data_IF_469008147645
#
_entry.id   IF_469008147645
#
_cell.length_a   1.000
_cell.length_b   1.000
_cell.length_c   1.000
_cell.angle_alpha   90.00
_cell.angle_beta   90.00
_cell.angle_gamma   90.00
#
_symmetry.space_group_name_H-M   'P 1'
#
loop_
_entity.id
_entity.type
_entity.pdbx_description
1 polymer ?
#
# COMPACT_ATOMS: atom_id res chain seq x y z
N UNK A 1 -28.34 -12.26 0.50
CA UNK A 1 -29.72 -12.11 1.38
C UNK A 1 -29.72 -10.68 1.51
N UNK A 2 -29.84 -10.17 -0.15
CA UNK A 2 -30.68 -8.58 0.14
C UNK A 2 -29.78 -7.44 0.44
N UNK A 3 -28.49 -7.66 0.36
CA UNK A 3 -27.07 -6.58 0.36
C UNK A 3 -26.79 -6.72 -0.94
N UNK A 4 -27.10 -5.63 -1.62
CA UNK A 4 -26.03 -5.08 -3.03
C UNK A 4 -24.31 -5.26 -2.58
N UNK A 5 -23.75 -5.51 -3.42
CA UNK A 5 -22.29 -6.06 -3.10
C UNK A 5 -21.29 -5.40 -4.14
N UNK A 6 -20.72 -4.39 -3.69
CA UNK A 6 -19.65 -3.22 -4.71
C UNK A 6 -18.40 -3.48 -4.20
N UNK A 7 -17.25 -3.42 -4.98
CA UNK A 7 -15.84 -3.29 -4.95
C UNK A 7 -14.67 -2.58 -5.74
N UNK A 8 -14.06 -2.11 -5.30
CA UNK A 8 -12.74 -1.21 -5.73
C UNK A 8 -11.67 -1.59 -5.49
N UNK A 9 -11.22 -2.43 -6.13
CA UNK A 9 -9.94 -3.28 -5.72
C UNK A 9 -8.65 -2.87 -6.97
N UNK A 10 -7.34 -3.39 -6.45
CA UNK A 10 -6.37 -3.45 -7.62
C UNK A 10 -6.67 -5.36 -8.67
N UNK A 11 -6.24 -4.57 -9.71
CA UNK A 11 -6.67 -5.79 -10.80
C UNK A 11 -5.51 -6.82 -11.13
N UNK A 12 -5.94 -8.24 -9.96
CA UNK A 12 -4.99 -8.64 -9.42
C UNK A 12 -5.71 -9.80 -8.97
N UNK A 13 -5.04 -11.55 -9.33
CA UNK A 13 -6.47 -12.72 -9.31
C UNK A 13 -6.97 -13.07 -8.10
N UNK A 14 -5.99 -12.57 -7.05
CA UNK A 14 -7.21 -12.90 -5.41
C UNK A 14 -8.45 -12.13 -5.44
N UNK A 15 -7.77 -10.62 -5.85
CA UNK A 15 -9.23 -9.87 -5.79
C UNK A 15 -10.27 -9.89 -6.81
N UNK A 16 -9.69 -10.46 -8.01
CA UNK A 16 -10.87 -11.02 -9.01
C UNK A 16 -11.86 -12.26 -8.47
N UNK A 17 -10.74 -12.83 -7.55
CA UNK A 17 -11.48 -14.23 -7.26
C UNK A 17 -12.71 -14.06 -5.79
N UNK A 18 -11.67 -13.19 -5.04
CA UNK A 18 -12.59 -12.43 -4.21
C UNK A 18 -14.24 -11.95 -4.16
N UNK A 19 -13.69 -11.36 -5.57
CA UNK A 19 -14.89 -10.15 -5.90
C UNK A 19 -16.19 -10.53 -6.74
N UNK A 20 -15.94 -11.39 -7.37
CA UNK A 20 -16.47 -12.96 -8.35
C UNK A 20 -17.61 -12.42 -8.75
N UNK A 21 -18.49 -12.77 -7.24
CA UNK A 21 -19.98 -12.76 -7.06
C UNK A 21 -20.48 -11.22 -6.75
N UNK A 22 -19.43 -10.16 -7.02
CA UNK A 22 -20.29 -9.03 -6.16
C UNK A 22 -21.18 -8.31 -7.66
N UNK A 23 -22.07 -7.32 -7.19
CA UNK A 23 -22.85 -6.72 -8.18
C UNK A 23 -22.34 -6.06 -9.21
N UNK A 24 -21.06 -5.29 -8.61
CA UNK A 24 -19.77 -3.96 -9.21
C UNK A 24 -18.85 -4.34 -8.71
N UNK A 25 -17.75 -4.11 -9.55
CA UNK A 25 -16.70 -4.15 -9.08
C UNK A 25 -15.74 -2.99 -10.51
N UNK A 26 -15.00 -2.36 -9.50
CA UNK A 26 -13.68 -1.19 -10.38
C UNK A 26 -12.37 -1.86 -10.09
N UNK A 27 -12.01 -2.80 -11.18
CA UNK A 27 -10.37 -2.93 -10.89
C UNK A 27 -9.53 -2.32 -12.00
N UNK A 28 -8.51 -1.96 -10.89
CA UNK A 28 -7.21 -0.93 -11.32
C UNK A 28 -6.89 -1.96 -12.39
N UNK A 29 -6.42 -1.41 -13.60
CA UNK A 29 -5.30 -2.19 -14.52
C UNK A 29 -3.73 -2.09 -14.03
N UNK A 30 -3.48 -1.39 -13.15
CA UNK A 30 -2.04 -1.19 -12.64
C UNK A 30 -2.39 -1.50 -11.20
N UNK A 31 -1.61 -2.32 -10.60
CA UNK A 31 -1.77 -3.17 -9.17
C UNK A 31 -1.25 -1.74 -8.32
N UNK A 32 -0.77 -0.82 -8.87
CA UNK A 32 -0.33 0.25 -7.51
C UNK A 32 -0.89 1.53 -8.01
N UNK A 33 -2.04 1.66 -8.36
CA UNK A 33 -2.74 2.85 -8.15
C UNK A 33 -3.23 3.35 -6.93
N UNK A 34 -2.94 4.47 -6.79
CA UNK A 34 -2.98 5.05 -5.44
C UNK A 34 -3.86 6.66 -5.87
N UNK A 35 -4.28 6.60 -4.19
CA UNK A 35 -5.66 7.95 -4.27
C UNK A 35 -5.67 9.35 -4.73
N UNK A 36 -4.81 9.96 -4.74
CA UNK A 36 -3.85 10.82 -5.44
C UNK A 36 -3.96 10.88 -6.45
N UNK A 37 -3.46 9.69 -7.36
CA UNK A 37 -3.37 9.49 -8.90
C UNK A 37 -4.42 9.10 -9.32
N UNK A 38 -6.14 9.39 -9.05
CA UNK A 38 -7.24 9.20 -9.25
C UNK A 38 -8.40 8.16 -8.68
N UNK A 39 -7.36 7.39 -7.95
CA UNK A 39 -8.37 6.36 -7.55
C UNK A 39 -9.51 6.76 -6.31
N UNK A 40 -8.99 7.91 -5.76
CA UNK A 40 -9.58 9.19 -4.79
C UNK A 40 -10.78 9.45 -5.51
N UNK A 41 -11.01 9.86 -6.12
CA UNK A 41 -11.93 10.42 -7.28
C UNK A 41 -12.80 9.25 -7.99
N UNK A 42 -12.18 8.52 -8.69
CA UNK A 42 -13.34 7.04 -8.74
C UNK A 42 -13.85 5.98 -7.39
N UNK A 43 -13.30 6.06 -6.52
CA UNK A 43 -13.69 5.91 -5.01
C UNK A 43 -15.28 6.88 -4.83
N UNK A 44 -14.87 7.88 -4.52
CA UNK A 44 -16.14 9.09 -4.43
C UNK A 44 -17.49 8.68 -5.62
N UNK A 45 -16.88 8.53 -6.79
CA UNK A 45 -17.86 8.46 -7.37
C UNK A 45 -18.63 7.16 -7.68
N UNK A 46 -18.47 5.80 -7.13
CA UNK A 46 -18.16 4.60 -7.28
C UNK A 46 -19.69 4.83 -5.65
N UNK A 47 -19.15 5.42 -4.60
CA UNK A 47 -19.96 5.49 -3.55
C UNK A 47 -21.11 6.46 -3.73
N UNK A 48 -21.39 7.77 -4.40
CA UNK A 48 -22.63 8.22 -5.25
C UNK A 48 -23.51 7.18 -5.74
N UNK A 49 -22.94 6.28 -6.44
CA UNK A 49 -23.92 5.26 -7.84
C UNK A 49 -23.87 4.42 -6.41
N UNK A 50 -23.28 3.65 -5.64
CA UNK A 50 -23.42 2.85 -4.61
C UNK A 50 -24.68 3.15 -3.35
N UNK A 51 -25.18 4.24 -3.02
CA UNK A 51 -25.46 5.29 -2.37
C UNK A 51 -27.27 4.82 -3.14
N UNK A 52 -27.51 4.59 -4.12
CA UNK A 52 -28.64 4.01 -5.02
C UNK A 52 -29.18 2.86 -4.58
N UNK A 53 -28.43 1.76 -3.92
CA UNK A 53 -28.81 0.78 -3.82
C UNK A 53 -29.10 0.68 -2.29
N UNK A 54 -29.94 0.05 -1.82
CA UNK A 54 -30.36 -0.02 -0.19
C UNK A 54 -30.67 -1.77 -0.20
N UNK A 55 -30.64 -2.55 0.86
CA UNK A 55 -28.75 -2.18 1.63
C UNK A 55 -27.45 -2.49 1.08
N UNK A 56 -26.38 -2.00 1.01
CA UNK A 56 -25.05 -1.94 0.13
C UNK A 56 -23.98 -2.49 1.15
N UNK A 57 -22.82 -3.22 0.49
CA UNK A 57 -21.57 -2.80 1.34
C UNK A 57 -20.71 -2.66 -0.06
N UNK A 58 -19.73 -2.16 0.15
CA UNK A 58 -19.05 -1.43 -0.38
C UNK A 58 -17.73 -1.54 0.29
N UNK A 59 -16.84 -2.75 -0.60
CA UNK A 59 -15.42 -2.58 0.01
C UNK A 59 -14.48 -2.04 -0.96
N UNK A 60 -13.26 -1.39 -0.27
CA UNK A 60 -12.39 -0.62 -1.01
C UNK A 60 -10.71 -1.34 -0.12
N UNK A 61 -10.24 -1.62 -1.65
CA UNK A 61 -8.74 -2.16 -0.99
C UNK A 61 -7.55 -0.74 -1.21
N UNK A 62 -7.25 -0.33 -0.32
CA UNK A 62 -5.86 0.91 -0.40
C UNK A 62 -4.73 0.47 -0.55
N UNK A 63 -4.08 0.80 -1.90
CA UNK A 63 -2.15 0.20 -1.76
C UNK A 63 -2.09 1.36 -1.34
N UNK A 64 -2.13 2.39 -1.07
CA UNK A 64 -0.95 3.26 -1.02
C UNK A 64 -0.39 3.27 0.19
N UNK A 65 -0.22 2.42 1.32
CA UNK A 65 0.70 2.27 2.36
C UNK A 65 2.08 1.27 1.78
N UNK A 66 1.54 0.61 0.86
CA UNK A 66 2.06 -1.09 0.29
C UNK A 66 4.06 -0.86 -0.29
N UNK A 67 3.29 0.98 -0.96
CA UNK A 67 4.49 1.45 -1.51
C UNK A 67 4.40 2.83 -1.42
N UNK A 68 4.64 3.33 -0.20
CA UNK A 68 4.34 4.61 0.23
C UNK A 68 5.67 5.76 -0.63
N UNK A 69 6.50 4.96 -0.30
CA UNK A 69 7.73 6.09 -0.74
C UNK A 69 7.46 6.36 -2.78
N UNK A 70 7.02 4.98 -3.51
CA UNK A 70 6.64 5.22 -4.64
C UNK A 70 5.75 6.50 -5.33
N UNK A 71 4.84 6.47 -4.73
CA UNK A 71 3.60 7.12 -4.56
C UNK A 71 3.96 9.02 -4.21
N UNK A 72 3.89 10.09 -5.23
CA UNK A 72 3.61 10.82 -4.76
C UNK A 72 2.55 11.76 -4.67
N UNK A 73 3.39 12.41 -3.25
CA UNK A 73 1.73 13.03 -2.68
C UNK A 73 1.88 14.64 -2.54
N UNK A 74 0.59 15.38 -3.08
CA UNK A 74 0.65 16.71 -2.82
C UNK A 74 1.42 17.69 -2.27
N UNK A 75 2.29 18.85 -2.54
CA UNK A 75 2.93 19.00 -1.87
C UNK A 75 2.82 19.77 -0.58
N UNK A 76 1.79 20.01 -0.65
CA UNK A 76 0.78 20.68 0.99
C UNK A 76 1.07 18.98 1.83
N UNK A 77 1.74 18.41 1.40
CA UNK A 77 1.57 16.81 2.68
C UNK A 77 3.09 16.62 2.83
N UNK A 78 3.93 17.42 1.60
CA UNK A 78 5.62 17.12 2.01
C UNK A 78 5.68 18.12 3.50
N UNK A 79 5.01 18.98 4.09
CA UNK A 79 5.82 19.05 5.45
C UNK A 79 5.43 18.17 6.56
N UNK A 80 6.46 18.60 7.71
CA UNK A 80 6.56 17.94 8.69
C UNK A 80 5.44 17.47 9.61
N UNK A 81 4.32 18.56 9.30
CA UNK A 81 3.12 18.67 9.95
C UNK A 81 2.79 17.23 9.81
N UNK A 82 2.19 16.50 8.74
CA UNK A 82 1.95 15.60 8.03
C UNK A 82 2.39 14.33 8.66
N UNK A 83 3.72 14.35 8.95
CA UNK A 83 4.80 13.11 9.12
C UNK A 83 6.13 13.91 9.00
N UNK A 84 6.87 12.62 9.69
CA UNK A 84 8.61 12.76 9.31
C UNK A 84 9.25 12.19 8.44
N UNK A 85 8.20 10.86 7.69
CA UNK A 85 8.86 10.41 6.80
C UNK A 85 7.75 9.92 6.06
N UNK A 86 7.96 9.69 4.95
CA UNK A 86 7.00 9.06 3.38
C UNK A 86 6.12 8.43 3.60
N UNK A 87 6.02 7.18 4.85
CA UNK A 87 5.07 6.42 5.49
C UNK A 87 3.91 7.47 6.50
N UNK A 88 4.61 8.35 7.25
CA UNK A 88 3.68 8.85 8.02
C UNK A 88 2.71 9.93 7.26
N UNK A 89 3.48 10.80 6.36
CA UNK A 89 2.93 11.25 5.12
C UNK A 89 1.92 10.99 4.20
N UNK A 90 1.82 9.27 4.18
CA UNK A 90 1.17 8.69 2.60
C UNK A 90 -0.20 8.35 3.81
N UNK A 91 0.02 7.72 5.41
CA UNK A 91 -1.39 7.73 6.30
C UNK A 91 -1.89 9.10 6.14
N UNK A 92 -1.42 9.69 6.27
CA UNK A 92 -1.99 11.79 6.81
C UNK A 92 -2.81 11.80 5.08
N UNK A 93 -2.24 11.16 4.09
CA UNK A 93 -2.82 11.62 2.64
C UNK A 93 -3.82 10.58 2.30
N UNK A 94 -3.76 9.51 3.23
CA UNK A 94 -5.52 8.60 3.57
C UNK A 94 -6.12 8.97 4.48
N UNK A 95 -5.68 9.71 5.22
CA UNK A 95 -6.57 10.30 6.34
C UNK A 95 -7.66 11.22 5.81
N UNK A 96 -6.79 12.25 4.77
CA UNK A 96 -7.42 13.09 4.38
C UNK A 96 -8.35 12.36 3.16
N UNK A 97 -8.24 11.61 2.70
CA UNK A 97 -9.14 11.04 1.54
C UNK A 97 -10.37 9.94 2.11
N UNK A 98 -10.06 9.35 3.16
CA UNK A 98 -10.83 8.78 4.19
C UNK A 98 -11.79 10.07 4.81
N UNK A 99 -11.63 11.00 5.13
CA UNK A 99 -12.55 12.41 5.36
C UNK A 99 -13.34 12.90 4.00
N UNK A 100 -12.83 12.72 2.95
CA UNK A 100 -13.50 12.85 1.84
C UNK A 100 -14.94 11.94 1.50
N UNK A 101 -14.05 10.97 1.92
CA UNK A 101 -15.38 10.08 2.04
C UNK A 101 -16.44 9.69 2.70
N UNK A 102 -15.97 10.56 4.13
CA UNK A 102 -17.08 10.47 5.45
C UNK A 102 -18.00 11.71 4.81
N UNK A 103 -17.63 12.69 4.35
CA UNK A 103 -18.20 13.71 3.65
C UNK A 103 -19.29 13.25 2.73
N UNK A 104 -19.77 12.21 1.86
CA UNK A 104 -20.63 11.43 1.02
C UNK A 104 -20.89 10.79 1.80
N UNK A 105 -21.58 10.10 3.17
CA UNK A 105 -22.11 9.00 3.59
C UNK A 105 -22.91 9.72 4.97
N UNK A 106 -23.83 8.80 4.95
CA UNK A 106 -24.85 9.11 6.13
C UNK A 106 -24.21 8.02 7.24
N UNK A 107 -23.89 8.49 8.33
CA UNK A 107 -23.19 7.75 9.28
C UNK A 107 -24.20 7.36 10.42
N UNK A 108 -25.61 8.24 9.97
CA UNK A 108 -27.08 7.54 11.00
C UNK A 108 -26.75 5.79 10.34
N UNK A 109 -26.57 6.06 9.33
CA UNK A 109 -27.44 4.65 8.55
C UNK A 109 -25.82 4.08 7.52
N UNK A 110 -24.72 4.24 8.03
CA UNK A 110 -23.91 3.57 7.69
C UNK A 110 -22.85 3.30 8.36
N UNK A 111 -22.36 2.08 8.48
CA UNK A 111 -21.03 1.42 9.60
C UNK A 111 -20.05 1.52 8.44
N UNK A 112 -18.94 2.21 8.88
CA UNK A 112 -17.39 2.35 8.48
C UNK A 112 -16.73 1.38 9.00
N UNK A 113 -16.12 0.39 8.26
CA UNK A 113 -15.30 -0.43 9.14
C UNK A 113 -13.75 -0.03 8.14
N UNK A 114 -12.58 0.47 9.10
CA UNK A 114 -11.27 0.15 8.65
C UNK A 114 -10.75 -0.71 9.57
N UNK A 115 -9.77 -1.40 8.23
CA UNK A 115 -8.86 -2.18 9.15
C UNK A 115 -7.62 -2.63 7.52
N UNK A 116 -6.77 -3.53 8.51
CA UNK A 116 -5.78 -3.87 7.02
C UNK A 116 -5.62 -5.29 7.11
N UNK A 117 -4.95 -5.69 5.74
CA UNK A 117 -4.85 -7.38 6.20
C UNK A 117 -3.51 -8.17 6.74
N UNK A 118 -2.44 -6.84 6.51
CA UNK A 118 -1.64 -6.87 8.06
C UNK A 118 -0.89 -5.50 8.66
N UNK A 119 -0.08 -5.72 9.05
CA UNK A 119 0.46 -4.26 9.83
C UNK A 119 1.93 -4.22 8.90
N UNK A 120 3.21 -3.10 8.72
CA UNK A 120 4.11 -2.95 8.92
C UNK A 120 5.06 -2.64 9.25
N UNK A 121 5.98 -2.91 9.03
CA UNK A 121 7.84 -2.52 9.91
C UNK A 121 7.44 -0.86 10.34
N UNK A 122 8.11 -0.95 11.44
CA UNK A 122 8.57 0.39 12.01
C UNK A 122 9.52 1.10 11.07
N UNK A 123 9.12 2.45 10.68
CA UNK A 123 9.46 3.44 9.63
C UNK A 123 10.85 3.87 10.28
N UNK A 124 12.15 3.77 9.75
CA UNK A 124 13.20 4.05 10.14
C UNK A 124 13.67 4.99 9.76
N UNK A 125 13.82 6.05 11.03
CA UNK A 125 14.11 7.79 10.78
C UNK A 125 15.43 7.72 9.87
N UNK A 126 14.99 8.30 8.63
CA UNK A 126 15.73 9.11 7.63
C UNK A 126 16.55 7.58 6.57
N UNK A 127 15.61 7.11 6.76
CA UNK A 127 16.07 5.54 5.83
C UNK A 127 15.15 5.04 4.97
N UNK A 128 13.77 5.86 4.61
CA UNK A 128 13.03 5.61 3.67
C UNK A 128 12.80 4.45 2.64
N UNK A 129 12.76 3.65 2.79
CA UNK A 129 13.59 2.12 1.10
C UNK A 129 13.88 1.95 1.24
N UNK A 130 15.38 2.82 1.22
CA UNK A 130 16.71 3.67 0.66
C UNK A 130 17.33 1.90 0.86
N UNK A 131 17.22 1.18 1.88
CA UNK A 131 18.11 -0.19 2.72
C UNK A 131 17.78 -1.32 1.35
N UNK A 132 16.43 -1.77 1.06
CA UNK A 132 16.11 -2.98 -0.20
C UNK A 132 15.99 -2.12 -1.62
N UNK A 133 15.34 -0.79 -1.48
CA UNK A 133 15.27 -0.12 -2.80
C UNK A 133 16.30 0.81 -3.30
N UNK A 134 16.88 0.12 -4.47
CA UNK A 134 18.16 1.27 -4.95
C UNK A 134 17.69 1.60 -6.16
N UNK A 135 17.04 3.13 -6.32
CA UNK A 135 16.49 3.45 -7.75
C UNK A 135 17.94 3.03 -9.09
N UNK A 136 18.57 2.97 -8.37
CA UNK A 136 19.58 3.27 -10.11
C UNK A 136 19.51 1.36 -10.39
N UNK A 137 19.49 0.58 -9.90
CA UNK A 137 19.59 -0.29 -9.99
C UNK A 137 18.22 -0.92 -10.45
N UNK A 138 17.10 -0.51 -9.86
CA UNK A 138 15.41 -0.72 -10.47
C UNK A 138 15.30 -0.03 -11.85
N UNK A 139 15.44 1.38 -11.92
CA UNK A 139 16.12 1.51 -13.28
C UNK A 139 16.85 0.89 -14.27
N UNK A 140 17.99 0.16 -13.83
CA UNK A 140 18.42 -0.43 -14.82
C UNK A 140 17.97 -1.47 -15.19
N UNK A 141 17.25 -2.29 -14.19
CA UNK A 141 16.74 -3.81 -14.65
C UNK A 141 15.08 -3.12 -15.46
N UNK A 142 14.72 -1.83 -15.11
CA UNK A 142 13.44 -1.86 -16.01
C UNK A 142 14.12 -1.44 -17.27
N UNK A 143 15.09 -0.77 -17.65
CA UNK A 143 15.81 -0.91 -18.90
C UNK A 143 15.99 -2.20 -19.74
N UNK A 144 16.79 -2.93 -18.79
CA UNK A 144 16.86 -4.52 -19.42
C UNK A 144 15.40 -4.86 -19.92
N UNK A 145 14.39 -4.99 -19.00
CA UNK A 145 13.49 -5.71 -19.21
C UNK A 145 13.00 -4.87 -20.67
N UNK A 146 12.67 -3.66 -20.61
CA UNK A 146 12.17 -3.23 -22.24
C UNK A 146 13.08 -3.41 -23.40
N UNK A 147 14.30 -3.82 -23.43
CA UNK A 147 15.28 -4.24 -24.13
C UNK A 147 15.19 -5.78 -24.24
N UNK A 148 15.10 -6.78 -23.45
CA UNK A 148 15.13 -7.61 -23.56
C UNK A 148 14.07 -8.80 -24.12
N UNK A 149 13.82 -9.77 -24.80
CA UNK A 149 13.03 -10.77 -24.82
C UNK A 149 12.49 -11.28 -23.42
N UNK A 150 11.28 -11.68 -23.60
CA UNK A 150 10.15 -12.19 -22.23
C UNK A 150 11.31 -13.42 -21.88
N UNK A 151 11.60 -14.32 -22.41
CA UNK A 151 11.92 -15.51 -22.41
C UNK A 151 13.29 -15.30 -21.53
N UNK A 152 13.86 -14.33 -21.23
CA UNK A 152 15.59 -14.02 -20.56
C UNK A 152 14.95 -13.11 -19.10
N UNK A 153 14.05 -12.42 -19.22
CA UNK A 153 13.90 -12.03 -17.83
C UNK A 153 13.70 -12.54 -16.91
N UNK A 154 14.01 -14.01 -16.64
CA UNK A 154 13.80 -14.58 -15.37
C UNK A 154 15.29 -14.88 -14.99
N UNK A 155 16.61 -14.57 -15.96
CA UNK A 155 17.68 -14.40 -15.93
C UNK A 155 18.23 -12.86 -15.54
N UNK A 156 17.38 -11.91 -15.80
CA UNK A 156 17.81 -10.67 -15.41
C UNK A 156 16.94 -10.53 -14.09
N UNK A 157 15.99 -10.93 -13.69
CA UNK A 157 15.99 -10.92 -12.22
C UNK A 157 16.41 -11.81 -11.25
N UNK A 158 17.13 -12.85 -11.58
CA UNK A 158 18.13 -14.05 -10.99
C UNK A 158 19.54 -13.28 -10.65
N UNK A 159 19.68 -11.97 -11.54
CA UNK A 159 20.87 -11.42 -11.42
C UNK A 159 20.45 -9.85 -10.44
N UNK A 160 19.44 -9.49 -10.92
CA UNK A 160 19.39 -8.46 -9.99
C UNK A 160 18.93 -9.14 -8.02
N UNK A 161 18.45 -9.81 -7.82
CA UNK A 161 18.47 -10.47 -6.73
C UNK A 161 19.93 -10.79 -6.07
N UNK A 162 20.89 -11.17 -6.38
CA UNK A 162 21.95 -11.78 -6.04
C UNK A 162 22.88 -10.56 -6.27
N UNK A 163 22.68 -9.50 -6.66
CA UNK A 163 23.33 -7.69 -6.45
C UNK A 163 22.77 -7.50 -5.40
N UNK A 164 21.22 -7.09 -5.35
CA UNK A 164 20.69 -6.87 -4.21
C UNK A 164 20.65 -7.25 -2.70
N UNK A 165 21.14 -8.34 -2.92
CA UNK A 165 21.54 -9.48 -1.60
C UNK A 165 22.67 -9.35 -1.16
N UNK A 166 24.23 -8.77 -2.25
CA UNK A 166 25.23 -8.52 -2.32
C UNK A 166 25.41 -6.93 -1.96
N UNK A 167 24.66 -6.12 -1.91
CA UNK A 167 24.57 -5.07 -1.30
C UNK A 167 24.10 -4.48 -0.59
N UNK A 168 22.53 -4.69 -0.16
CA UNK A 168 21.98 -4.85 1.05
C UNK A 168 22.87 -4.90 2.51
N UNK A 169 23.65 -6.29 2.77
CA UNK A 169 24.54 -6.22 4.02
C UNK A 169 25.37 -5.02 3.91
N UNK A 170 25.74 -4.64 3.29
CA UNK A 170 27.27 -3.39 2.82
C UNK A 170 26.24 -2.49 3.89
N UNK A 171 24.83 -1.72 3.19
CA UNK A 171 24.21 -0.71 3.56
C UNK A 171 23.91 -1.12 4.85
N UNK A 172 23.43 -2.28 5.24
CA UNK A 172 23.07 -2.55 6.54
C UNK A 172 23.82 -1.90 7.57
N UNK A 173 25.32 -2.75 7.24
CA UNK A 173 26.46 -2.22 8.14
C UNK A 173 26.88 -0.87 8.23
N UNK A 174 26.39 -0.18 7.49
CA UNK A 174 26.85 1.04 8.21
C UNK A 174 25.39 2.23 8.68
N UNK A 175 24.53 1.69 9.11
CA UNK A 175 23.54 2.09 9.56
C UNK A 175 23.57 1.14 11.21
N UNK A 176 23.77 -0.09 11.18
CA UNK A 176 24.13 -0.45 12.83
C UNK A 176 24.43 0.40 13.90
N UNK A 177 25.49 1.27 13.64
CA UNK A 177 25.91 2.26 14.80
C UNK A 177 24.49 3.77 15.47
N UNK A 178 23.71 3.59 14.54
CA UNK A 178 22.54 4.64 14.47
C UNK A 178 21.14 4.48 14.71
N UNK A 179 21.05 3.48 14.93
CA UNK A 179 19.78 2.86 14.41
C UNK A 179 19.27 2.06 16.45
N UNK A 180 18.02 2.24 16.59
CA UNK A 180 17.80 1.90 18.03
C UNK A 180 17.29 0.28 17.62
N UNK A 181 17.11 -0.46 18.97
CA UNK A 181 16.79 -1.60 18.75
C UNK A 181 15.73 -2.66 17.74
N UNK A 182 14.83 -1.80 17.99
CA UNK A 182 13.50 -1.97 17.06
C UNK A 182 13.28 -1.32 15.67
N UNK A 183 14.47 -0.72 14.90
CA UNK A 183 14.47 0.03 13.97
C UNK A 183 15.53 -1.33 13.63
N UNK A 184 16.41 -1.58 13.93
CA UNK A 184 17.85 -2.61 13.90
C UNK A 184 17.02 -3.90 13.59
N UNK A 185 15.91 -4.43 14.46
CA UNK A 185 15.18 -5.85 14.28
C UNK A 185 13.97 -5.36 13.01
N UNK A 186 13.91 -4.40 12.56
CA UNK A 186 13.03 -3.73 11.53
C UNK A 186 13.86 -3.85 10.21
N UNK A 187 14.99 -3.70 10.27
CA UNK A 187 16.34 -3.56 9.30
C UNK A 187 16.89 -4.95 8.78
N UNK A 188 16.65 -5.76 9.82
CA UNK A 188 17.03 -7.12 9.87
C UNK A 188 15.97 -7.87 9.20
N UNK A 189 14.45 -7.72 8.85
CA UNK A 189 13.49 -8.34 8.89
C UNK A 189 13.01 -7.84 7.14
N UNK A 190 13.44 -6.78 7.16
CA UNK A 190 13.25 -6.13 5.71
C UNK A 190 14.36 -6.27 4.27
N UNK A 191 14.97 -7.46 4.81
CA UNK A 191 15.97 -7.75 4.09
C UNK A 191 15.66 -9.31 3.91
N UNK A 192 14.98 -10.00 4.50
CA UNK A 192 14.84 -11.32 4.46
C UNK A 192 14.10 -11.85 3.14
N UNK A 193 14.39 -12.77 2.85
CA UNK A 193 13.95 -13.18 1.25
C UNK A 193 12.54 -13.88 1.91
N UNK A 194 12.03 -14.01 3.09
CA UNK A 194 10.84 -14.59 3.13
C UNK A 194 9.46 -14.02 4.17
N UNK A 195 9.74 -12.79 4.20
CA UNK A 195 8.88 -11.65 4.49
C UNK A 195 7.54 -12.77 5.29
N UNK A 196 7.90 -14.18 5.85
CA UNK A 196 7.30 -14.52 6.96
C UNK A 196 6.92 -14.17 8.33
N UNK A 197 7.90 -13.44 8.73
CA UNK A 197 8.20 -13.23 10.12
C UNK A 197 7.04 -12.79 10.62
N UNK A 198 6.64 -13.51 11.86
CA UNK A 198 4.98 -13.19 12.53
C UNK A 198 5.93 -11.82 13.83
N UNK A 199 5.99 -10.72 13.20
CA UNK A 199 6.43 -10.02 14.73
C UNK A 199 5.08 -9.18 14.78
N UNK A 200 5.26 -8.76 16.05
CA UNK A 200 3.52 -8.01 16.54
C UNK A 200 3.23 -6.81 15.33
N UNK A 201 4.46 -6.12 15.27
CA UNK A 201 4.25 -4.89 14.00
C UNK A 201 3.29 -5.52 12.83
N UNK A 202 3.90 -6.67 12.29
CA UNK A 202 3.09 -6.92 11.11
C UNK A 202 1.81 -7.92 11.49
N UNK A 203 1.72 -8.46 12.60
CA UNK A 203 0.25 -9.33 12.85
C UNK A 203 -0.36 -8.34 13.85
N UNK A 204 -0.14 -6.97 14.14
CA UNK A 204 -0.93 -6.33 14.67
C UNK A 204 -2.19 -5.32 13.49
N UNK A 205 -2.83 -5.35 13.30
CA UNK A 205 -3.81 -4.75 12.34
C UNK A 205 -4.75 -3.52 13.19
N UNK A 206 -4.95 -2.48 12.84
CA UNK A 206 -5.87 -1.82 12.93
C UNK A 206 -7.37 -2.47 13.04
N UNK A 207 -8.17 -2.19 13.96
CA UNK A 207 -9.33 -2.06 13.47
C UNK A 207 -10.26 -0.82 14.34
N UNK A 208 -10.95 -0.18 13.04
CA UNK A 208 -11.83 0.59 12.92
C UNK A 208 -13.49 0.55 13.06
N UNK A 209 -14.13 1.41 13.64
CA UNK A 209 -16.04 1.37 13.55
C UNK A 209 -16.21 2.52 13.32
N UNK A 210 -17.09 3.25 12.75
CA UNK A 210 -18.00 4.29 13.04
C UNK A 210 -19.07 4.77 12.47
N UNK A 211 -19.77 5.08 12.66
CA UNK A 211 -21.27 5.21 11.96
C UNK A 211 -22.01 4.06 12.90
N UNK A 212 -23.61 4.01 13.01
CA UNK A 212 -24.47 3.49 12.79
C UNK A 212 -24.59 3.26 14.55
N UNK A 213 -25.08 4.14 15.14
CA UNK A 213 -25.38 4.16 16.01
C UNK A 213 -26.47 5.41 17.09
#
# INVERSE_FOLDING_TARGET
>A
QGYSLFATTPDVDFWQTLTKNFDGKDLFPKPYVYLFGGTGKEILKRLEYVSDFQPWIYYVHIMDLHRSVDFPLPENFQNEKFGMNSYEKMVSGIDYWIGKILEKIDLTKTLIVITSDHGDFIPISGIDHEITYIPSLVKAGQKIKKFTPKHFHSLGESTFVKIRDAVVPIRKSFLKTKLSEEEMRTLNVRGAKTGWELYDEVVITPLLFSGYG
#
